data_IF_830375148773
#
_entry.id   IF_830375148773
#
_cell.length_a   1.000
_cell.length_b   1.000
_cell.length_c   1.000
_cell.angle_alpha   90.00
_cell.angle_beta   90.00
_cell.angle_gamma   90.00
#
_symmetry.space_group_name_H-M   'P 1'
#
loop_
_entity.id
_entity.type
_entity.pdbx_description
1 polymer ?
#
# COMPACT_ATOMS: atom_id res chain seq x y z
N UNK A 1 -47.88 12.38 17.46
CA UNK A 1 -46.92 12.16 17.23
C UNK A 1 -46.24 10.68 17.56
N UNK A 2 -45.88 10.38 16.43
CA UNK A 2 -45.85 8.90 15.52
C UNK A 2 -44.47 8.67 15.40
N UNK A 3 -43.63 7.63 16.75
CA UNK A 3 -42.26 7.24 16.44
C UNK A 3 -41.89 6.60 14.95
N UNK A 4 -41.04 7.36 14.42
CA UNK A 4 -40.53 6.36 12.82
C UNK A 4 -39.52 5.97 13.67
N UNK A 5 -40.07 4.39 13.92
CA UNK A 5 -38.70 3.53 13.92
C UNK A 5 -37.48 3.56 12.40
N UNK A 6 -36.28 4.53 12.77
CA UNK A 6 -35.10 4.23 12.13
C UNK A 6 -34.70 3.00 11.98
N UNK A 7 -34.90 1.70 11.41
CA UNK A 7 -34.04 0.60 11.57
C UNK A 7 -33.18 0.78 10.36
N UNK A 8 -31.99 1.44 11.55
CA UNK A 8 -30.23 1.49 10.80
C UNK A 8 -30.18 0.14 10.24
N UNK A 9 -30.69 -0.33 9.08
CA UNK A 9 -29.56 -1.54 8.18
C UNK A 9 -28.23 -0.94 8.55
N UNK A 10 -27.31 -1.49 9.69
CA UNK A 10 -26.10 -1.39 9.96
C UNK A 10 -25.88 -2.72 8.73
N UNK A 11 -25.32 -2.81 7.28
CA UNK A 11 -24.60 -3.79 6.58
C UNK A 11 -23.14 -3.72 6.87
N UNK A 12 -22.97 -4.57 7.75
CA UNK A 12 -21.91 -5.36 7.89
C UNK A 12 -21.59 -6.19 6.91
N UNK A 13 -20.68 -5.16 5.92
CA UNK A 13 -20.36 -5.81 4.71
C UNK A 13 -19.01 -6.42 5.37
N UNK A 14 -19.62 -7.74 5.99
CA UNK A 14 -18.25 -8.82 6.15
C UNK A 14 -17.37 -8.97 4.87
N UNK A 15 -16.60 -8.10 4.32
CA UNK A 15 -15.46 -8.26 3.68
C UNK A 15 -15.35 -9.92 4.43
N UNK A 16 -15.34 -11.19 3.54
CA UNK A 16 -14.97 -12.46 3.90
C UNK A 16 -13.33 -12.29 2.99
N UNK A 17 -12.50 -11.95 4.03
CA UNK A 17 -11.24 -11.76 3.74
C UNK A 17 -10.86 -12.96 3.68
N UNK A 18 -10.65 -14.07 2.41
CA UNK A 18 -10.08 -15.28 2.56
C UNK A 18 -9.11 -14.79 2.59
N UNK A 19 -8.68 -15.79 3.95
CA UNK A 19 -7.18 -15.63 4.47
C UNK A 19 -5.83 -15.76 3.32
N UNK A 20 -5.10 -14.67 3.22
CA UNK A 20 -4.51 -14.49 2.21
C UNK A 20 -3.30 -14.65 2.78
N UNK A 21 -3.25 -14.29 3.77
CA UNK A 21 -1.52 -14.34 5.11
C UNK A 21 -2.24 -13.75 6.42
N UNK A 22 -2.40 -14.51 7.26
CA UNK A 22 -2.23 -14.09 8.94
C UNK A 22 -2.32 -15.58 9.91
N UNK A 23 -0.81 -15.64 10.84
CA UNK A 23 -0.83 -16.65 10.93
C UNK A 23 -1.04 -16.43 12.82
N UNK A 24 -2.00 -15.27 13.00
CA UNK A 24 -2.21 -14.73 14.49
C UNK A 24 -1.56 -13.92 15.25
N UNK A 25 -0.46 -13.70 14.59
CA UNK A 25 0.62 -13.17 15.51
C UNK A 25 1.12 -12.17 14.91
N UNK A 26 1.84 -10.87 15.88
CA UNK A 26 2.53 -9.80 15.47
C UNK A 26 1.48 -8.86 14.50
N UNK A 27 1.70 -7.61 14.20
CA UNK A 27 0.88 -6.33 13.29
C UNK A 27 1.03 -6.73 11.84
N UNK A 28 0.00 -6.83 11.68
CA UNK A 28 -0.36 -7.21 10.00
C UNK A 28 -1.30 -5.79 9.45
N UNK A 29 -0.50 -5.38 8.50
CA UNK A 29 -0.62 -4.51 7.80
C UNK A 29 -1.07 -5.15 6.24
N UNK A 30 -2.51 -4.49 5.68
CA UNK A 30 -3.64 -5.34 4.41
C UNK A 30 -3.38 -4.80 3.31
N UNK A 31 -3.96 -4.63 2.60
CA UNK A 31 -4.45 -3.70 1.21
C UNK A 31 -5.35 -5.19 0.24
N UNK A 32 -6.15 -4.67 -0.23
CA UNK A 32 -6.99 -5.02 -1.48
C UNK A 32 -6.90 -3.87 -2.38
N UNK A 33 -7.01 -3.96 -3.34
CA UNK A 33 -7.04 -2.94 -5.02
C UNK A 33 -8.21 -3.45 -5.80
N UNK A 34 -8.63 -3.46 -6.41
CA UNK A 34 -9.73 -3.46 -7.62
C UNK A 34 -9.19 -2.37 -8.65
N UNK A 35 -10.00 -2.90 -10.06
CA UNK A 35 -9.33 -2.42 -11.75
C UNK A 35 -8.07 -2.33 -11.55
N UNK A 36 -7.13 -3.51 -11.40
CA UNK A 36 -5.81 -3.72 -11.10
C UNK A 36 -5.35 -3.71 -12.65
N UNK A 37 -4.33 -3.01 -13.15
CA UNK A 37 -3.97 -3.21 -14.55
C UNK A 37 -2.50 -3.75 -14.79
N UNK A 38 -1.76 -3.16 -13.62
CA UNK A 38 -0.53 -3.81 -13.74
C UNK A 38 -0.16 -4.26 -11.97
N UNK A 39 0.55 -5.51 -11.54
CA UNK A 39 1.21 -5.20 -10.55
C UNK A 39 2.58 -6.12 -9.96
N UNK A 40 3.51 -6.01 -9.24
CA UNK A 40 4.41 -6.58 -8.98
C UNK A 40 5.11 -6.66 -7.09
N UNK A 41 5.67 -7.14 -7.25
CA UNK A 41 6.31 -7.58 -5.73
C UNK A 41 7.61 -8.06 -5.84
N UNK A 42 8.68 -7.48 -4.59
CA UNK A 42 9.80 -8.23 -4.51
C UNK A 42 10.56 -7.85 -3.24
N UNK A 43 11.86 -8.03 -2.51
CA UNK A 43 12.63 -7.87 -1.93
C UNK A 43 12.77 -9.34 -0.75
N UNK A 44 12.17 -9.07 -0.39
CA UNK A 44 12.24 -10.63 0.92
C UNK A 44 10.70 -11.85 0.03
N UNK A 45 11.47 -12.94 -0.13
CA UNK A 45 10.40 -13.62 -0.53
C UNK A 45 9.24 -13.63 -0.19
N UNK A 46 8.34 -13.81 -0.79
CA UNK A 46 6.42 -15.42 -0.36
C UNK A 46 6.89 -15.88 1.08
N UNK A 47 5.96 -16.12 1.61
CA UNK A 47 6.34 -16.67 2.71
C UNK A 47 4.72 -16.33 3.16
N UNK A 48 3.78 -17.60 3.50
CA UNK A 48 2.81 -17.05 4.05
C UNK A 48 2.31 -17.02 5.82
N UNK A 49 3.38 -17.53 5.90
CA UNK A 49 4.34 -16.90 7.71
C UNK A 49 4.12 -15.36 7.98
N UNK A 50 4.67 -14.23 7.11
CA UNK A 50 5.20 -13.07 7.09
C UNK A 50 4.93 -12.10 6.52
N UNK A 51 4.43 -12.65 5.02
CA UNK A 51 4.02 -11.96 4.20
C UNK A 51 3.01 -12.52 3.01
N UNK A 52 2.47 -12.21 2.48
CA UNK A 52 1.66 -12.56 0.64
C UNK A 52 1.27 -11.49 -0.13
N UNK A 53 1.48 -11.93 -1.61
CA UNK A 53 0.74 -11.09 -2.80
C UNK A 53 0.29 -11.97 -3.28
N UNK A 54 -1.04 -11.58 -4.05
CA UNK A 54 -2.02 -12.66 -4.27
C UNK A 54 -2.61 -11.43 -5.46
N UNK A 55 -2.32 -11.37 -6.85
CA UNK A 55 -2.68 -10.40 -7.84
C UNK A 55 -3.31 -11.81 -9.19
N UNK A 56 -4.50 -11.11 -9.76
CA UNK A 56 -4.81 -11.62 -10.97
C UNK A 56 -5.62 -10.48 -11.76
N UNK A 57 -4.88 -10.08 -13.05
CA UNK A 57 -5.17 -9.55 -13.88
C UNK A 57 -6.89 -9.56 -14.56
N UNK A 58 -6.91 -10.93 -14.56
CA UNK A 58 -8.25 -11.33 -15.08
C UNK A 58 -9.55 -10.52 -14.42
N UNK A 59 -9.26 -10.64 -13.17
CA UNK A 59 -10.59 -10.40 -12.35
C UNK A 59 -10.37 -8.53 -12.04
N UNK A 60 -9.11 -8.23 -12.18
CA UNK A 60 -8.58 -7.27 -11.67
C UNK A 60 -8.46 -6.91 -10.60
N UNK A 61 -8.20 -7.70 -9.94
CA UNK A 61 -7.66 -7.46 -8.25
C UNK A 61 -6.37 -8.28 -7.78
N UNK A 62 -5.74 -7.52 -6.41
CA UNK A 62 -4.56 -7.97 -5.69
C UNK A 62 -4.82 -7.74 -4.62
N UNK A 63 -4.26 -8.36 -3.88
CA UNK A 63 -4.86 -8.51 -2.27
C UNK A 63 -3.22 -8.50 -1.89
N UNK A 64 -2.87 -7.65 -0.69
CA UNK A 64 -1.29 -7.86 -0.27
C UNK A 64 -1.06 -7.75 1.04
N UNK A 65 -0.51 -8.65 2.18
CA UNK A 65 -0.33 -8.18 3.71
C UNK A 65 0.71 -8.46 3.82
N UNK A 66 1.48 -7.99 5.41
CA UNK A 66 2.66 -7.84 5.41
C UNK A 66 2.94 -8.02 7.03
N UNK A 67 3.58 -8.97 7.55
CA UNK A 67 4.06 -9.08 9.30
C UNK A 67 4.95 -8.06 9.51
N UNK A 68 4.74 -6.83 10.15
CA UNK A 68 5.65 -5.71 9.93
C UNK A 68 6.18 -5.82 11.13
N UNK A 69 7.53 -5.84 11.28
CA UNK A 69 8.54 -5.08 12.30
C UNK A 69 9.07 -4.20 12.95
N UNK A 70 7.68 -4.01 13.34
CA UNK A 70 7.29 -2.54 13.95
C UNK A 70 8.72 -2.04 15.00
N UNK A 71 8.99 -0.43 14.87
CA UNK A 71 10.34 -0.07 15.16
C UNK A 71 9.43 0.40 16.51
N UNK A 72 8.56 1.06 16.80
CA UNK A 72 7.75 1.66 18.16
C UNK A 72 6.34 0.35 18.60
N UNK A 73 6.48 0.37 19.72
CA UNK A 73 5.49 -0.24 20.90
C UNK A 73 4.09 0.31 20.73
N UNK A 74 2.96 -0.38 20.32
CA UNK A 74 1.97 0.12 20.88
C UNK A 74 1.26 0.91 19.01
N UNK A 75 2.00 0.81 18.02
CA UNK A 75 1.60 1.42 17.46
C UNK A 75 -0.19 1.10 16.53
N UNK A 76 -0.56 2.10 15.93
CA UNK A 76 -2.28 1.81 15.83
C UNK A 76 -2.06 1.64 14.48
N UNK A 77 -2.89 0.72 14.25
CA UNK A 77 -3.24 -0.27 12.82
C UNK A 77 -4.45 1.03 12.40
N UNK A 78 -4.26 1.52 11.37
CA UNK A 78 -5.08 2.86 10.65
C UNK A 78 -5.79 2.49 9.48
N UNK A 79 -7.20 2.36 9.10
CA UNK A 79 -7.62 2.10 7.65
C UNK A 79 -7.07 3.35 6.67
N UNK A 80 -6.96 2.73 5.69
CA UNK A 80 -6.82 4.11 4.23
C UNK A 80 -7.92 3.26 3.20
N UNK A 81 -8.71 4.92 2.75
CA UNK A 81 -9.38 4.35 1.38
C UNK A 81 -8.48 5.50 0.23
N UNK A 82 -8.46 4.69 -0.72
CA UNK A 82 -7.46 5.30 -1.63
C UNK A 82 -8.52 5.45 -2.85
N UNK A 83 -9.40 6.21 -3.09
CA UNK A 83 -10.13 6.42 -4.32
C UNK A 83 -9.61 6.23 -5.41
N UNK A 84 -10.33 6.02 -6.50
CA UNK A 84 -10.22 5.91 -8.26
C UNK A 84 -8.90 6.92 -8.62
N UNK A 85 -8.05 6.21 -9.94
CA UNK A 85 -6.63 7.10 -10.30
C UNK A 85 -6.77 7.95 -10.23
N UNK A 86 -8.05 8.74 -10.75
CA UNK A 86 -8.52 10.31 -11.07
C UNK A 86 -8.35 11.17 -9.74
N UNK A 87 -9.30 10.83 -9.06
CA UNK A 87 -9.46 11.28 -7.48
C UNK A 87 -7.87 11.08 -6.96
N UNK A 88 -7.02 10.25 -6.91
CA UNK A 88 -5.52 10.19 -6.65
C UNK A 88 -4.37 11.28 -7.21
N UNK A 89 -5.07 11.29 -8.36
CA UNK A 89 -4.48 12.28 -9.17
C UNK A 89 -4.39 13.44 -9.05
N UNK A 90 -5.90 14.04 -8.86
CA UNK A 90 -6.30 15.58 -8.43
C UNK A 90 -5.82 15.63 -7.40
N UNK A 91 -6.23 14.86 -5.97
CA UNK A 91 -4.89 15.09 -4.76
C UNK A 91 -3.95 15.49 -5.25
N UNK A 92 -3.31 14.54 -5.98
CA UNK A 92 -1.71 15.15 -6.13
C UNK A 92 -1.15 15.73 -6.76
N UNK A 93 -2.13 17.12 -7.80
CA UNK A 93 -1.46 18.35 -8.04
C UNK A 93 -2.45 19.43 -7.11
N UNK A 94 -2.98 19.02 -6.57
CA UNK A 94 -3.68 19.80 -5.30
C UNK A 94 -2.22 19.99 -3.79
N UNK A 95 -1.90 19.11 -3.84
CA UNK A 95 -0.80 18.80 -2.49
C UNK A 95 0.63 19.45 -3.24
N UNK A 96 0.86 19.02 -4.59
CA UNK A 96 1.90 19.49 -5.22
C UNK A 96 1.71 20.51 -5.10
N UNK A 97 0.87 21.78 -5.34
CA UNK A 97 0.54 23.08 -5.53
C UNK A 97 0.52 23.65 -4.53
N UNK A 98 0.28 23.44 -3.36
CA UNK A 98 0.46 23.64 -1.81
C UNK A 98 1.61 23.08 -1.23
N UNK A 99 2.99 22.96 -1.82
CA UNK A 99 4.13 22.32 -1.31
C UNK A 99 4.04 21.39 -0.18
N UNK A 100 2.96 20.33 0.11
CA UNK A 100 2.43 19.31 0.82
C UNK A 100 3.43 18.40 0.73
N UNK A 101 3.76 17.08 1.39
CA UNK A 101 4.02 15.84 1.17
C UNK A 101 2.61 15.31 1.75
N UNK A 102 2.03 14.98 0.42
CA UNK A 102 1.63 13.60 0.36
C UNK A 102 1.42 12.15 1.53
N UNK A 103 2.34 12.06 0.98
CA UNK A 103 3.02 10.32 2.06
C UNK A 103 3.35 10.65 3.24
N UNK A 104 3.72 11.92 3.71
CA UNK A 104 4.16 12.44 5.38
C UNK A 104 3.11 11.60 6.09
N UNK A 105 1.84 11.04 6.27
CA UNK A 105 1.31 10.06 7.11
C UNK A 105 1.15 8.75 7.08
N UNK A 106 1.46 8.36 5.66
CA UNK A 106 1.37 6.97 5.33
C UNK A 106 2.91 6.08 5.15
N UNK A 107 3.49 7.15 4.55
CA UNK A 107 5.22 6.87 4.84
C UNK A 107 6.45 8.11 5.90
N UNK A 108 6.31 7.83 7.11
CA UNK A 108 6.36 8.50 8.03
C UNK A 108 8.03 9.05 8.05
N UNK A 109 9.25 7.97 7.58
CA UNK A 109 10.63 8.09 7.42
C UNK A 109 10.37 9.50 6.07
N UNK A 110 11.01 10.56 6.31
CA UNK A 110 11.53 11.37 5.16
C UNK A 110 12.33 11.19 4.35
N UNK A 111 13.71 10.50 5.07
CA UNK A 111 14.66 10.03 4.13
C UNK A 111 14.38 9.04 3.59
N UNK A 112 13.36 8.21 3.78
CA UNK A 112 12.80 6.83 2.96
C UNK A 112 11.94 7.59 1.47
N UNK A 113 11.17 8.37 2.11
CA UNK A 113 10.00 9.47 0.91
C UNK A 113 11.10 9.86 -0.19
N UNK A 114 12.54 10.68 0.22
CA UNK A 114 13.14 10.96 -0.59
C UNK A 114 13.99 10.31 -1.23
N UNK A 115 14.42 8.80 -0.77
CA UNK A 115 15.49 8.23 -1.88
C UNK A 115 14.00 7.01 -2.82
N UNK A 116 12.86 7.03 -1.93
CA UNK A 116 11.88 6.37 -2.96
C UNK A 116 11.73 7.25 -4.51
N UNK A 117 11.47 8.83 -3.59
CA UNK A 117 11.14 9.72 -5.07
C UNK A 117 12.62 9.72 -5.92
N UNK A 118 13.44 9.76 -5.61
CA UNK A 118 15.15 10.06 -6.24
C UNK A 118 15.20 8.56 -7.15
N UNK A 119 14.57 7.22 -6.53
CA UNK A 119 14.72 6.26 -7.40
C UNK A 119 13.53 6.14 -8.17
N UNK A 120 12.24 6.87 -7.96
CA UNK A 120 11.45 6.90 -8.95
C UNK A 120 11.77 7.75 -10.63
N UNK A 121 12.25 8.80 -10.14
CA UNK A 121 13.32 9.59 -11.11
C UNK A 121 14.15 8.41 -12.47
N UNK A 122 14.48 7.34 -11.69
CA UNK A 122 15.70 6.63 -12.80
C UNK A 122 14.27 5.84 -13.36
N UNK A 123 13.02 5.51 -13.39
CA UNK A 123 12.38 4.74 -13.50
C UNK A 123 12.35 4.47 -15.65
N UNK A 124 13.19 3.29 -15.77
CA UNK A 124 12.68 3.57 -17.38
C UNK A 124 11.71 3.28 -18.33
N UNK A 125 11.34 1.72 -17.05
CA UNK A 125 10.69 0.97 -17.22
C UNK A 125 8.64 1.08 -16.39
N UNK A 126 7.89 1.74 -17.18
CA UNK A 126 7.01 2.07 -16.64
C UNK A 126 6.06 0.64 -15.82
N UNK A 127 6.31 -0.64 -16.27
CA UNK A 127 5.51 -1.62 -15.32
C UNK A 127 5.89 -1.56 -14.11
N UNK A 128 4.75 -1.78 -13.29
CA UNK A 128 5.13 -2.08 -11.74
C UNK A 128 6.34 -3.32 -11.63
N UNK A 129 6.71 -4.17 -12.63
CA UNK A 129 7.87 -4.57 -12.43
C UNK A 129 9.35 -4.00 -12.67
N UNK A 130 9.58 -3.17 -13.47
CA UNK A 130 10.16 -2.31 -13.79
C UNK A 130 10.74 -1.20 -12.53
N UNK A 131 9.17 -0.52 -11.89
CA UNK A 131 9.38 0.21 -10.84
C UNK A 131 9.89 -0.90 -9.12
N UNK A 132 9.14 -1.77 -9.29
CA UNK A 132 10.15 -2.56 -7.80
C UNK A 132 11.49 -3.30 -7.83
N UNK A 133 12.12 -3.52 -9.60
CA UNK A 133 13.27 -3.41 -9.57
C UNK A 133 13.91 -2.18 -9.19
N UNK A 134 14.02 -1.49 -9.80
CA UNK A 134 14.36 0.16 -9.38
C UNK A 134 14.50 0.51 -8.24
N UNK A 135 13.48 -0.01 -7.66
CA UNK A 135 13.32 0.33 -6.21
C UNK A 135 14.23 -0.26 -5.06
N UNK A 136 14.67 -1.59 -5.68
CA UNK A 136 15.49 -2.36 -5.08
C UNK A 136 16.58 -2.56 -5.41
N UNK A 137 17.09 -1.82 -6.35
CA UNK A 137 18.34 -1.49 -7.41
C UNK A 137 18.94 -0.42 -6.36
N UNK A 138 18.33 0.67 -5.83
CA UNK A 138 18.21 1.91 -5.75
C UNK A 138 17.95 1.97 -4.08
N UNK A 139 17.52 1.31 -3.27
CA UNK A 139 17.29 1.54 -1.69
C UNK A 139 17.70 -0.21 -1.21
N UNK A 140 18.89 0.76 -0.21
CA UNK A 140 19.55 -0.63 0.41
C UNK A 140 18.96 -0.81 1.59
N UNK A 141 17.92 -1.40 1.59
CA UNK A 141 17.03 -1.79 2.79
C UNK A 141 16.76 -3.55 2.90
N UNK A 142 18.00 -4.07 3.69
CA UNK A 142 17.53 -5.54 3.48
C UNK A 142 16.52 -5.77 4.62
N UNK A 143 15.67 -7.17 4.36
CA UNK A 143 14.83 -7.60 4.81
C UNK A 143 13.50 -6.99 4.72
N UNK A 144 13.24 -6.01 3.76
CA UNK A 144 12.22 -5.29 3.15
C UNK A 144 11.25 -5.54 2.18
N UNK A 145 9.93 -5.57 1.97
CA UNK A 145 9.67 -6.18 0.66
C UNK A 145 8.82 -4.95 0.19
N UNK A 146 9.19 -5.05 -1.30
CA UNK A 146 8.72 -3.45 -2.44
C UNK A 146 7.17 -4.50 -3.17
N UNK A 147 6.45 -3.87 -2.81
CA UNK A 147 4.83 -3.99 -3.78
C UNK A 147 4.73 -2.97 -4.54
N UNK A 148 4.31 -3.05 -5.57
CA UNK A 148 3.77 -2.05 -6.52
C UNK A 148 2.25 -2.30 -7.46
N UNK A 149 1.20 -1.35 -7.30
CA UNK A 149 -0.03 -2.08 -7.38
C UNK A 149 -0.15 -0.46 -8.46
N UNK A 150 -0.52 -0.79 -10.12
CA UNK A 150 -1.52 0.17 -10.34
C UNK A 150 -2.48 -0.42 -11.04
N UNK A 151 -4.06 1.06 -10.64
CA UNK A 151 -5.22 0.18 -10.48
C UNK A 151 -6.06 1.36 -10.83
N UNK A 152 -7.25 1.43 -11.53
CA UNK A 152 -7.90 2.35 -11.42
C UNK A 152 -9.16 2.63 -10.73
N UNK A 153 -9.73 1.85 -9.69
CA UNK A 153 -10.80 2.01 -9.05
C UNK A 153 -11.08 2.22 -7.72
N UNK A 154 -10.26 1.32 -6.89
CA UNK A 154 -10.40 1.91 -5.18
C UNK A 154 -9.12 0.89 -4.88
N UNK A 155 -8.00 1.32 -3.83
CA UNK A 155 -7.78 0.64 -2.79
C UNK A 155 -8.13 0.50 -1.62
N UNK A 156 -8.51 -0.47 -0.85
CA UNK A 156 -8.70 -0.20 0.70
C UNK A 156 -7.60 -1.01 1.89
N UNK A 157 -7.15 -0.73 2.30
CA UNK A 157 -6.28 -1.47 2.73
C UNK A 157 -6.02 -0.59 4.77
N UNK A 158 -5.15 -1.22 5.11
CA UNK A 158 -4.70 -0.36 6.56
C UNK A 158 -3.09 0.11 6.32
N UNK A 159 -2.41 0.72 7.51
CA UNK A 159 -1.00 1.69 7.10
C UNK A 159 -1.12 1.58 8.74
N UNK A 160 0.91 1.84 9.32
CA UNK A 160 0.88 2.20 10.13
C UNK A 160 2.02 3.45 10.06
N UNK A 161 1.74 4.39 10.70
CA UNK A 161 2.69 5.44 11.03
C UNK A 161 4.11 4.73 11.69
N UNK A 162 5.30 4.22 11.23
CA UNK A 162 6.43 3.47 11.82
C UNK A 162 7.03 3.71 10.62
N UNK A 163 8.46 3.67 10.87
CA UNK A 163 9.51 4.39 10.21
C UNK A 163 9.72 2.49 9.34
N UNK A 164 9.11 1.65 9.54
CA UNK A 164 9.48 0.34 9.18
C UNK A 164 8.04 -0.03 8.12
N UNK A 165 7.30 0.97 7.79
CA UNK A 165 6.04 0.97 7.14
C UNK A 165 6.16 2.39 6.34
N UNK A 166 6.09 1.92 4.85
CA UNK A 166 5.60 2.90 3.81
C UNK A 166 4.52 2.36 3.14
N UNK A 167 3.36 3.13 2.72
CA UNK A 167 2.45 3.17 1.70
C UNK A 167 3.03 4.67 1.49
N UNK A 168 3.34 4.21 -0.40
CA UNK A 168 4.10 5.90 -1.10
C UNK A 168 2.93 5.44 -2.14
N UNK A 169 2.42 6.72 -2.05
CA UNK A 169 1.46 7.27 -3.54
C UNK A 169 2.64 7.23 -4.37
N UNK A 170 3.11 6.59 -5.74
CA UNK A 170 4.04 7.24 -6.76
C UNK A 170 4.22 7.51 -7.73
N UNK A 171 4.32 8.36 -8.59
CA UNK A 171 4.23 9.67 -9.37
C UNK A 171 5.33 9.79 -10.27
N UNK A 172 5.17 8.54 -11.39
CA UNK A 172 6.51 9.04 -12.71
C UNK A 172 5.53 9.43 -14.25
N UNK A 173 5.32 10.74 -13.75
CA UNK A 173 3.94 11.30 -15.12
C UNK A 173 4.13 10.71 -16.69
N UNK A 174 3.27 10.08 -17.13
CA UNK A 174 1.50 9.96 -16.81
C UNK A 174 1.36 9.01 -15.65
N UNK A 175 2.10 8.38 -15.25
CA UNK A 175 1.73 6.81 -14.21
C UNK A 175 1.85 7.37 -12.48
N UNK A 176 0.68 6.56 -11.97
CA UNK A 176 0.60 6.54 -10.71
C UNK A 176 0.34 5.38 -9.99
N UNK A 177 1.47 5.22 -9.09
CA UNK A 177 0.87 3.34 -8.56
C UNK A 177 0.98 3.52 -7.06
N UNK A 178 0.43 2.48 -6.79
CA UNK A 178 0.44 2.52 -5.36
C UNK A 178 1.60 1.51 -4.63
N UNK A 179 2.14 2.04 -4.00
CA UNK A 179 3.53 1.33 -3.50
C UNK A 179 4.11 0.97 -2.08
N UNK A 180 4.28 -0.10 -1.63
CA UNK A 180 4.22 -0.67 -0.27
C UNK A 180 5.24 -1.10 -0.06
N UNK A 181 6.19 -0.43 1.04
CA UNK A 181 7.29 -0.75 1.56
C UNK A 181 7.17 -1.27 2.93
N UNK A 182 7.72 -2.79 3.52
CA UNK A 182 7.11 -2.72 4.63
C UNK A 182 8.74 -3.59 5.21
N UNK A 183 9.01 -3.55 6.67
CA UNK A 183 10.51 -4.57 6.66
C UNK A 183 9.40 -5.62 7.49
N UNK A 184 10.04 -6.86 7.26
CA UNK A 184 9.40 -8.06 7.85
C UNK A 184 9.88 -8.59 8.65
N UNK A 185 8.72 -8.74 9.51
CA UNK A 185 8.77 -9.72 10.89
C UNK A 185 8.47 -11.19 10.58
N UNK A 186 10.05 -11.72 10.89
CA UNK A 186 10.02 -12.92 10.62
C UNK A 186 10.26 -13.97 11.81
N UNK A 187 9.86 -13.40 13.06
CA UNK A 187 9.84 -14.17 14.46
C UNK A 187 8.72 -14.79 14.38
#
# INVERSE_FOLDING_TARGET
MKAIAIISFSAVVTLVTANICNDGTGTWIHDISEGVTDFAYGGVPINKKYNCFEGCLATGTVAQNFKVALNASGVAVKERNFGGKAERLVTYMKMKGEGADRNAHTCIDPALRADIQNALEKVVDHSCKGVVRTLLFNLNRPGWVVNCVDYTDISIGSFVEDVNFCAYLGVVSPYTYDIRLAKIDIS
#
